data_IF_893086864106
#
_entry.id   IF_893086864106
#
_cell.length_a   1.000
_cell.length_b   1.000
_cell.length_c   1.000
_cell.angle_alpha   90.00
_cell.angle_beta   90.00
_cell.angle_gamma   90.00
#
_symmetry.space_group_name_H-M   'P 1'
#
loop_
_entity.id
_entity.type
_entity.pdbx_description
1 polymer ?
#
# COMPACT_ATOMS: atom_id res chain seq x y z
N UNK A 1 14.12 -18.12 -51.44
CA UNK A 1 13.77 -16.58 -50.82
C UNK A 1 12.46 -16.24 -51.13
N UNK A 2 11.48 -16.07 -50.40
CA UNK A 2 11.42 -15.31 -49.06
C UNK A 2 10.02 -14.98 -48.58
N UNK A 3 9.48 -15.37 -47.31
CA UNK A 3 8.21 -14.67 -46.46
C UNK A 3 7.74 -15.95 -45.18
N UNK A 4 8.95 -16.05 -44.23
CA UNK A 4 8.58 -17.01 -43.29
C UNK A 4 8.97 -15.47 -42.01
N UNK A 5 8.05 -14.83 -41.69
CA UNK A 5 8.88 -13.77 -41.00
C UNK A 5 7.92 -12.33 -41.04
N UNK A 6 6.41 -12.15 -40.71
CA UNK A 6 6.19 -10.60 -40.09
C UNK A 6 4.99 -10.65 -39.23
N UNK A 7 4.12 -12.15 -39.10
CA UNK A 7 3.37 -12.56 -38.67
C UNK A 7 3.44 -12.72 -36.57
N UNK A 8 4.63 -13.08 -36.69
CA UNK A 8 5.11 -13.43 -35.54
C UNK A 8 5.74 -12.68 -34.71
N UNK A 9 6.29 -11.93 -35.57
CA UNK A 9 7.26 -10.60 -34.53
C UNK A 9 6.50 -9.99 -34.08
N UNK A 10 5.07 -9.65 -34.67
CA UNK A 10 4.05 -8.45 -34.03
C UNK A 10 3.71 -8.72 -32.18
N UNK A 11 3.44 -10.41 -32.52
CA UNK A 11 3.12 -11.33 -31.35
C UNK A 11 3.46 -11.18 -30.05
N UNK A 12 5.31 -10.66 -30.01
CA UNK A 12 6.34 -10.57 -29.01
C UNK A 12 5.85 -9.10 -27.96
N UNK A 13 5.09 -8.30 -28.72
CA UNK A 13 5.28 -6.83 -28.38
C UNK A 13 4.12 -6.69 -27.29
N UNK A 14 3.36 -7.54 -27.53
CA UNK A 14 1.95 -7.45 -26.54
C UNK A 14 1.86 -9.12 -25.59
N UNK A 15 2.13 -9.03 -24.40
CA UNK A 15 2.11 -10.19 -23.91
C UNK A 15 0.78 -10.35 -23.41
N UNK A 16 0.15 -10.69 -24.32
CA UNK A 16 -1.39 -11.18 -24.11
C UNK A 16 -1.10 -12.70 -25.06
N UNK A 17 -0.95 -13.65 -24.40
CA UNK A 17 -1.87 -15.21 -24.40
C UNK A 17 -2.67 -15.07 -23.82
N UNK A 18 -3.65 -15.18 -25.33
CA UNK A 18 -4.93 -15.52 -25.19
C UNK A 18 -5.11 -16.95 -24.52
N UNK A 19 -4.87 -17.42 -23.11
CA UNK A 19 -5.31 -18.70 -23.28
C UNK A 19 -6.60 -19.15 -23.16
N UNK A 20 -6.94 -19.81 -24.10
CA UNK A 20 -8.85 -20.85 -24.19
C UNK A 20 -8.87 -21.53 -23.15
N UNK A 21 -8.02 -21.45 -22.12
CA UNK A 21 -8.53 -22.05 -20.65
C UNK A 21 -9.40 -21.58 -19.68
N UNK A 22 -10.66 -21.83 -19.89
CA UNK A 22 -11.81 -20.98 -18.89
C UNK A 22 -11.34 -22.24 -18.11
N UNK A 23 -10.27 -22.27 -16.87
CA UNK A 23 -10.55 -23.10 -15.71
C UNK A 23 -12.11 -22.89 -14.80
N UNK A 24 -13.04 -23.98 -15.14
CA UNK A 24 -14.44 -23.35 -14.38
C UNK A 24 -14.48 -24.02 -12.91
N UNK A 25 -13.05 -23.63 -12.21
CA UNK A 25 -12.69 -24.07 -11.42
C UNK A 25 -13.28 -22.34 -10.44
N UNK A 26 -14.10 -22.19 -9.07
CA UNK A 26 -13.94 -21.10 -8.68
C UNK A 26 -12.50 -20.73 -7.76
N UNK A 27 -12.46 -19.62 -8.06
CA UNK A 27 -10.78 -19.05 -6.74
C UNK A 27 -11.23 -19.29 -5.88
N UNK A 28 -9.92 -19.92 -5.28
CA UNK A 28 -10.25 -20.03 -3.49
C UNK A 28 -9.32 -19.24 -3.27
N UNK A 29 -9.91 -18.10 -2.56
CA UNK A 29 -8.71 -17.38 -2.09
C UNK A 29 -8.58 -17.92 -0.87
N UNK A 30 -7.23 -18.01 -0.38
CA UNK A 30 -6.98 -18.76 0.89
C UNK A 30 -6.48 -17.29 1.58
N UNK A 31 -7.28 -17.62 3.20
CA UNK A 31 -7.00 -16.75 4.03
C UNK A 31 -5.70 -16.57 4.75
N UNK A 32 -4.88 -15.34 5.21
CA UNK A 32 -4.11 -15.02 5.94
C UNK A 32 -3.84 -16.25 7.53
N UNK A 33 -3.33 -16.24 7.87
CA UNK A 33 -3.41 -16.55 9.52
C UNK A 33 -3.62 -15.56 10.00
N UNK A 34 -4.20 -15.37 11.75
CA UNK A 34 -4.46 -14.29 12.26
C UNK A 34 -2.82 -13.53 12.44
N UNK A 35 -1.62 -14.19 12.70
CA UNK A 35 -0.17 -13.64 12.97
C UNK A 35 0.14 -12.84 11.31
N UNK A 36 -0.17 -13.38 10.33
CA UNK A 36 -0.37 -12.60 9.39
C UNK A 36 -1.03 -11.22 8.71
N UNK A 37 -2.40 -11.99 9.32
CA UNK A 37 -3.32 -11.16 8.97
C UNK A 37 -2.87 -9.29 10.11
N UNK A 38 -2.90 -9.45 11.39
CA UNK A 38 -2.11 -8.81 12.45
C UNK A 38 -0.99 -7.56 11.99
N UNK A 39 -0.09 -8.66 11.87
CA UNK A 39 1.26 -8.01 10.70
C UNK A 39 1.10 -6.92 9.77
N UNK A 40 0.44 -7.44 9.11
CA UNK A 40 -0.62 -6.77 7.76
C UNK A 40 -0.86 -5.47 7.88
N UNK A 41 -1.77 -5.85 8.67
CA UNK A 41 -2.60 -4.40 9.37
C UNK A 41 -2.14 -3.61 9.84
N UNK A 42 -0.94 -3.54 11.02
CA UNK A 42 -0.24 -2.79 11.87
C UNK A 42 0.74 -2.10 10.56
N UNK A 43 1.13 -2.56 9.77
CA UNK A 43 2.41 -2.08 9.04
C UNK A 43 1.45 -1.04 8.28
N UNK A 44 0.27 -1.32 7.65
CA UNK A 44 -0.49 -0.45 6.75
C UNK A 44 -1.11 0.52 7.48
N UNK A 45 -1.39 0.15 8.93
CA UNK A 45 -1.53 1.74 9.59
C UNK A 45 -1.04 2.45 10.30
N UNK A 46 0.56 2.18 9.98
CA UNK A 46 1.84 2.56 10.91
C UNK A 46 2.40 2.95 9.37
N UNK A 47 2.30 3.19 8.15
CA UNK A 47 2.75 3.82 7.28
C UNK A 47 1.43 4.64 6.14
N UNK A 48 0.36 4.25 6.07
CA UNK A 48 -0.27 5.02 5.14
C UNK A 48 -1.43 6.13 6.50
N UNK A 49 -1.64 7.22 5.54
CA UNK A 49 -2.54 8.33 6.62
C UNK A 49 -3.79 7.87 6.65
N UNK A 50 -4.34 7.73 5.44
CA UNK A 50 -5.69 6.55 5.46
C UNK A 50 -5.61 5.69 4.40
N UNK A 51 -6.88 4.44 4.98
CA UNK A 51 -6.52 2.89 4.72
C UNK A 51 -8.27 3.18 3.58
N UNK A 52 -8.82 4.57 3.19
CA UNK A 52 -9.52 4.58 2.39
C UNK A 52 -8.59 5.11 0.92
N UNK A 53 -8.99 4.29 0.08
CA UNK A 53 -8.11 4.16 -1.85
C UNK A 53 -8.68 5.36 -2.69
N UNK A 54 -10.20 4.94 -2.04
CA UNK A 54 -11.29 5.75 -3.05
C UNK A 54 -12.58 5.98 -2.23
N UNK A 55 -13.01 7.31 -2.35
CA UNK A 55 -14.16 8.11 -2.30
C UNK A 55 -15.49 8.30 -3.27
N UNK A 56 -16.65 8.03 -2.96
CA UNK A 56 -17.71 8.27 -4.12
C UNK A 56 -17.36 9.51 -4.53
N UNK A 57 -17.75 9.89 -5.58
CA UNK A 57 -17.75 11.11 -6.27
C UNK A 57 -19.17 11.85 -5.94
N UNK A 58 -19.32 12.78 -5.43
CA UNK A 58 -20.42 13.40 -4.46
C UNK A 58 -20.72 14.99 -5.82
N UNK A 59 -21.57 14.92 -6.70
CA UNK A 59 -21.27 16.34 -7.40
C UNK A 59 -21.06 17.56 -7.01
N UNK A 60 -21.43 17.69 -5.85
CA UNK A 60 -21.64 19.53 -5.05
C UNK A 60 -19.90 19.55 -4.51
N UNK A 61 -19.18 18.30 -4.18
CA UNK A 61 -17.88 18.62 -3.84
C UNK A 61 -16.99 18.18 -4.82
N UNK A 62 -16.95 17.80 -5.81
CA UNK A 62 -16.37 17.25 -6.92
C UNK A 62 -15.80 18.37 -7.99
N UNK A 63 -17.11 18.95 -8.05
CA UNK A 63 -16.80 20.18 -9.19
C UNK A 63 -15.46 21.29 -9.22
N UNK A 64 -15.39 21.34 -7.74
CA UNK A 64 -13.83 22.30 -7.79
C UNK A 64 -12.49 21.85 -8.38
N UNK A 65 -12.66 20.70 -7.62
CA UNK A 65 -11.16 19.43 -7.47
C UNK A 65 -11.32 19.27 -9.14
N UNK A 66 -12.11 18.98 -9.80
CA UNK A 66 -12.13 18.53 -11.13
C UNK A 66 -12.20 19.14 -12.42
N UNK A 67 -12.82 20.34 -11.82
CA UNK A 67 -12.17 21.73 -12.99
C UNK A 67 -10.61 22.01 -13.15
N UNK A 68 -10.28 22.20 -11.80
CA UNK A 68 -8.93 23.08 -11.66
C UNK A 68 -7.82 21.53 -11.48
N UNK A 69 -7.63 20.31 -11.43
CA UNK A 69 -6.82 19.14 -11.06
C UNK A 69 -6.89 18.71 -12.50
N UNK A 70 -5.41 17.81 -12.65
CA UNK A 70 -5.21 16.91 -13.48
C UNK A 70 -5.32 15.31 -12.94
N UNK A 71 -6.48 14.59 -13.74
CA UNK A 71 -6.80 13.98 -13.40
C UNK A 71 -6.60 12.37 -14.69
N UNK A 72 -6.42 11.00 -14.37
CA UNK A 72 -6.52 10.07 -14.99
C UNK A 72 -7.51 9.24 -14.18
N UNK A 73 -8.18 8.71 -14.77
CA UNK A 73 -9.41 7.56 -15.39
C UNK A 73 -9.19 6.26 -15.46
N UNK A 74 -9.74 5.36 -14.10
CA UNK A 74 -9.53 3.37 -14.81
C UNK A 74 -10.63 3.41 -14.36
N UNK A 75 -11.53 2.78 -15.41
CA UNK A 75 -12.58 2.00 -15.56
C UNK A 75 -12.37 0.62 -15.06
N UNK A 76 -13.21 0.16 -14.79
CA UNK A 76 -13.95 -1.56 -14.39
C UNK A 76 -14.55 -2.26 -14.80
N UNK A 77 -14.92 -3.27 -16.04
CA UNK A 77 -15.42 -3.52 -16.23
C UNK A 77 -17.16 -4.41 -14.90
N UNK A 78 -16.31 -5.20 -14.59
CA UNK A 78 -16.95 -6.19 -13.08
C UNK A 78 -16.96 -5.47 -12.17
N UNK A 79 -17.12 -6.41 -10.88
CA UNK A 79 -17.36 -5.79 -9.60
C UNK A 79 -16.18 -5.84 -8.72
N UNK A 80 -15.04 -5.55 -9.27
CA UNK A 80 -13.58 -5.18 -8.74
C UNK A 80 -13.85 -4.53 -7.46
N UNK A 81 -13.17 -5.10 -6.12
CA UNK A 81 -13.03 -4.77 -5.41
C UNK A 81 -11.80 -3.69 -5.38
N UNK A 82 -11.80 -2.79 -4.50
CA UNK A 82 -10.21 -2.44 -4.60
C UNK A 82 -9.52 -2.49 -2.89
N UNK A 83 -8.51 -2.45 -3.15
CA UNK A 83 -7.69 -3.23 -1.45
C UNK A 83 -6.12 -2.83 -1.82
N UNK A 84 -5.30 -3.17 -0.81
CA UNK A 84 -4.06 -3.16 -1.02
C UNK A 84 -3.38 -4.52 -1.07
N UNK A 85 -2.11 -4.58 -1.91
CA UNK A 85 -1.45 -5.43 -2.00
C UNK A 85 -0.02 -5.19 -1.28
N UNK A 86 -0.26 -5.81 -0.30
CA UNK A 86 1.19 -5.76 0.71
C UNK A 86 2.39 -6.85 0.57
N UNK A 87 3.86 -6.54 0.59
CA UNK A 87 4.85 -6.96 0.70
C UNK A 87 5.68 -6.64 1.69
N UNK A 88 5.83 -7.67 2.74
CA UNK A 88 6.50 -7.96 3.52
C UNK A 88 7.86 -8.68 4.05
N UNK A 89 8.81 -8.65 4.85
CA UNK A 89 9.65 -9.35 4.68
C UNK A 89 8.96 -10.90 5.59
N UNK A 90 10.04 -12.14 4.70
CA UNK A 90 9.70 -13.19 5.21
C UNK A 90 8.31 -13.97 5.45
N UNK A 91 7.31 -13.33 4.75
CA UNK A 91 6.24 -13.61 4.35
C UNK A 91 5.90 -13.85 2.83
N UNK A 92 4.58 -14.45 2.68
CA UNK A 92 4.14 -14.51 1.24
C UNK A 92 3.26 -12.89 0.91
N UNK A 93 3.00 -12.21 -0.09
CA UNK A 93 2.53 -11.17 0.00
C UNK A 93 1.00 -11.42 0.04
N UNK A 94 -0.16 -10.71 0.38
CA UNK A 94 -1.30 -10.74 0.67
C UNK A 94 -2.09 -9.26 0.57
N UNK A 95 -3.36 -9.86 -0.19
CA UNK A 95 -3.76 -8.82 -0.28
C UNK A 95 -5.43 -8.65 0.82
N UNK A 96 -5.10 -7.03 0.84
CA UNK A 96 -6.07 -6.45 2.29
C UNK A 96 -7.02 -5.75 1.50
N UNK A 97 -8.32 -6.53 1.69
CA UNK A 97 -10.04 -5.84 1.50
C UNK A 97 -10.74 -5.30 2.77
N UNK A 98 -10.54 -4.17 2.74
CA UNK A 98 -11.59 -3.05 3.78
C UNK A 98 -12.76 -3.04 3.42
N UNK A 99 -12.83 -3.12 2.20
CA UNK A 99 -15.13 -3.42 2.15
C UNK A 99 -15.46 -4.74 2.37
N UNK A 100 -16.60 -4.72 3.43
CA UNK A 100 -16.82 -5.93 3.72
C UNK A 100 -18.12 -5.74 3.78
N UNK A 101 -18.92 -7.05 3.27
CA UNK A 101 -20.69 -7.01 3.31
C UNK A 101 -20.99 -7.33 4.77
N UNK A 102 -22.17 -6.61 4.89
CA UNK A 102 -22.74 -6.65 6.48
C UNK A 102 -22.40 -8.04 7.12
N UNK A 103 -22.18 -9.10 6.59
CA UNK A 103 -22.49 -10.39 7.33
C UNK A 103 -20.70 -10.44 7.49
N UNK A 104 -20.04 -9.84 6.53
CA UNK A 104 -18.67 -10.33 6.66
C UNK A 104 -18.39 -9.42 8.14
N UNK A 105 -18.31 -8.13 8.35
CA UNK A 105 -18.60 -7.51 9.04
C UNK A 105 -19.11 -7.44 10.69
N UNK A 106 -20.34 -8.41 10.86
CA UNK A 106 -20.58 -9.06 11.63
C UNK A 106 -19.49 -10.09 12.19
N UNK A 107 -19.04 -11.22 11.11
CA UNK A 107 -18.27 -12.44 11.37
C UNK A 107 -16.61 -11.71 11.49
N UNK A 108 -16.11 -10.93 10.63
CA UNK A 108 -14.82 -10.69 11.27
C UNK A 108 -15.39 -9.34 12.29
N UNK A 109 -15.88 -8.74 13.14
CA UNK A 109 -16.20 -7.95 13.76
C UNK A 109 -15.61 -6.40 13.57
N UNK A 110 -15.45 -6.18 12.10
CA UNK A 110 -15.14 -5.04 11.16
C UNK A 110 -13.43 -5.36 10.76
N UNK A 111 -12.86 -5.91 11.57
CA UNK A 111 -12.07 -6.38 10.90
C UNK A 111 -11.92 -6.32 9.12
N UNK A 112 -10.39 -6.26 8.51
CA UNK A 112 -10.54 -6.40 7.29
C UNK A 112 -9.98 -7.61 7.14
N UNK A 113 -10.71 -8.11 5.77
CA UNK A 113 -9.89 -9.18 5.18
C UNK A 113 -8.36 -9.40 4.40
N UNK A 114 -8.07 -10.31 4.66
CA UNK A 114 -6.58 -10.86 4.26
C UNK A 114 -6.30 -11.89 3.60
N UNK A 115 -5.51 -11.89 2.63
CA UNK A 115 -5.81 -13.32 1.69
C UNK A 115 -4.52 -13.49 1.20
N UNK A 116 -3.82 -14.47 0.95
CA UNK A 116 -2.63 -14.87 0.60
C UNK A 116 -2.26 -14.63 -1.06
N UNK A 117 -1.54 -14.05 -1.45
CA UNK A 117 -1.51 -13.69 -2.74
C UNK A 117 -0.10 -14.33 -3.22
N UNK A 118 0.17 -15.61 -3.74
CA UNK A 118 1.41 -16.11 -3.60
C UNK A 118 2.49 -15.46 -5.43
N UNK A 119 2.82 -14.67 -4.91
CA UNK A 119 3.59 -13.88 -6.46
C UNK A 119 5.23 -14.29 -5.93
N UNK A 120 5.50 -14.78 -7.40
CA UNK A 120 7.15 -14.28 -7.77
C UNK A 120 7.61 -12.67 -7.57
N UNK A 121 8.05 -12.37 -6.41
CA UNK A 121 9.05 -10.87 -6.50
C UNK A 121 9.83 -10.92 -5.97
N UNK A 122 10.91 -10.10 -6.11
CA UNK A 122 12.10 -10.14 -5.87
C UNK A 122 12.64 -9.46 -4.31
N UNK A 123 13.38 -10.19 -3.65
CA UNK A 123 13.41 -9.79 -2.17
C UNK A 123 13.20 -8.29 -1.87
N UNK A 124 13.97 -7.22 -3.00
CA UNK A 124 13.58 -5.54 -2.71
C UNK A 124 11.95 -5.17 -2.80
N UNK A 125 11.42 -5.65 -3.00
CA UNK A 125 9.75 -5.66 -3.08
C UNK A 125 9.20 -5.85 -1.90
N UNK A 126 10.10 -7.13 -1.33
CA UNK A 126 9.35 -8.02 0.21
C UNK A 126 9.90 -7.45 1.13
N UNK A 127 10.76 -5.89 0.73
CA UNK A 127 11.58 -5.13 2.45
C UNK A 127 10.33 -4.58 2.82
N UNK A 128 9.03 -3.99 2.39
CA UNK A 128 7.91 -3.46 2.58
C UNK A 128 7.45 -2.39 1.98
N UNK A 129 6.67 -2.98 0.31
CA UNK A 129 5.85 -2.28 -0.33
C UNK A 129 4.45 -2.33 -0.21
N UNK A 130 3.67 -1.27 -0.71
CA UNK A 130 2.13 -1.37 -0.89
C UNK A 130 1.83 -0.96 -2.19
N UNK A 131 0.90 -2.02 -2.42
CA UNK A 131 0.11 -1.76 -3.80
C UNK A 131 -1.52 -1.31 -4.08
N UNK A 132 -1.81 -0.50 -4.42
CA UNK A 132 -3.28 -0.24 -4.80
C UNK A 132 -3.60 -1.31 -6.05
N UNK A 133 -4.72 -2.22 -5.63
CA UNK A 133 -5.11 -3.35 -6.68
C UNK A 133 -6.62 -3.52 -6.22
N UNK A 134 -7.23 -3.54 -7.36
CA UNK A 134 -8.64 -4.42 -7.48
C UNK A 134 -8.61 -5.73 -7.45
N UNK A 135 -9.38 -6.49 -6.91
CA UNK A 135 -9.70 -7.96 -7.40
C UNK A 135 -11.07 -7.97 -7.68
N UNK A 136 -11.33 -8.60 -9.01
CA UNK A 136 -12.34 -9.33 -9.23
C UNK A 136 -12.70 -10.86 -9.25
N UNK A 137 -13.38 -11.84 -8.38
CA UNK A 137 -12.92 -13.18 -8.37
C UNK A 137 -13.93 -13.81 -9.13
N UNK A 138 -14.98 -12.88 -9.90
CA UNK A 138 -15.84 -13.65 -10.85
C UNK A 138 -15.23 -13.98 -11.84
N UNK A 139 -14.29 -12.68 -12.47
CA UNK A 139 -13.43 -12.81 -14.05
C UNK A 139 -12.32 -13.59 -13.48
N UNK A 140 -12.00 -13.72 -12.62
CA UNK A 140 -10.57 -14.19 -11.55
C UNK A 140 -9.27 -13.48 -12.46
N UNK A 141 -9.81 -11.89 -12.39
CA UNK A 141 -8.65 -10.85 -12.54
C UNK A 141 -8.33 -10.10 -10.88
N UNK A 142 -6.87 -9.78 -11.02
CA UNK A 142 -6.50 -8.48 -10.20
C UNK A 142 -6.20 -7.41 -11.17
N UNK A 143 -6.65 -6.88 -10.70
CA UNK A 143 -5.78 -5.24 -11.37
C UNK A 143 -4.52 -4.58 -10.74
N UNK A 144 -3.49 -4.38 -11.06
CA UNK A 144 -2.61 -3.63 -10.21
C UNK A 144 -2.53 -1.79 -10.72
N UNK A 145 -2.64 -1.10 -9.84
CA UNK A 145 -3.11 -0.04 -10.28
C UNK A 145 -2.40 1.54 -9.55
N UNK A 146 -1.85 1.31 -8.70
CA UNK A 146 -1.08 2.05 -8.32
C UNK A 146 -0.01 2.11 -6.83
N UNK A 147 0.94 2.52 -6.96
CA UNK A 147 2.11 2.29 -5.57
C UNK A 147 1.90 3.15 -4.68
N UNK A 148 1.78 2.95 -3.17
CA UNK A 148 1.69 3.77 -2.31
C UNK A 148 2.77 4.29 -1.03
N UNK A 149 3.88 2.71 -1.48
CA UNK A 149 4.96 2.15 -0.70
C UNK A 149 5.48 1.86 -1.13
N UNK A 150 6.76 2.07 -1.31
CA UNK A 150 8.01 1.41 -2.33
C UNK A 150 9.38 1.52 -1.11
N UNK A 151 9.43 -0.04 -1.16
CA UNK A 151 10.62 0.24 -0.31
C UNK A 151 10.91 0.41 0.98
N UNK A 152 9.59 0.61 2.08
CA UNK A 152 9.39 1.32 2.92
C UNK A 152 9.31 2.91 2.90
N UNK A 153 9.39 3.54 1.74
CA UNK A 153 9.10 4.85 1.56
C UNK A 153 7.31 5.23 0.90
N UNK A 154 6.79 6.05 1.95
CA UNK A 154 5.52 6.67 1.39
C UNK A 154 5.75 7.33 0.05
N UNK A 155 5.46 6.82 -0.66
CA UNK A 155 5.79 8.12 -2.33
C UNK A 155 4.48 8.33 -2.50
N UNK A 156 3.38 8.08 -1.58
CA UNK A 156 1.54 8.33 -2.03
C UNK A 156 1.62 10.08 -1.73
N UNK A 157 2.20 10.53 -0.42
CA UNK A 157 2.73 11.94 0.19
C UNK A 157 3.44 12.41 -0.70
N UNK A 158 4.37 12.37 -1.46
CA UNK A 158 5.65 12.73 -1.79
C UNK A 158 5.69 13.17 -3.10
N UNK A 159 5.17 11.94 -4.30
CA UNK A 159 5.40 11.95 -5.78
C UNK A 159 3.66 12.24 -6.57
N UNK A 160 3.87 12.42 -7.47
CA UNK A 160 2.85 12.25 -8.55
C UNK A 160 2.29 11.10 -9.08
N UNK A 161 1.10 11.28 -9.53
CA UNK A 161 0.84 10.00 -9.93
C UNK A 161 1.15 9.49 -11.23
N UNK A 162 1.83 10.08 -12.13
CA UNK A 162 2.72 9.55 -12.98
C UNK A 162 4.05 9.41 -13.01
N UNK A 163 4.60 9.54 -11.95
CA UNK A 163 5.86 9.47 -11.00
C UNK A 163 5.91 8.19 -10.45
N UNK A 164 4.90 7.74 -9.94
CA UNK A 164 3.97 6.26 -8.94
C UNK A 164 4.30 4.96 -9.86
N UNK A 165 3.47 5.77 -10.99
CA UNK A 165 3.43 4.80 -12.00
C UNK A 165 4.62 4.77 -13.06
N UNK A 166 5.79 5.17 -13.07
CA UNK A 166 7.06 4.84 -12.97
C UNK A 166 7.75 3.49 -12.66
N UNK A 167 7.49 3.61 -11.29
CA UNK A 167 7.84 2.59 -9.92
C UNK A 167 6.94 1.31 -10.61
N UNK A 168 5.34 1.54 -10.89
CA UNK A 168 4.77 0.32 -11.34
C UNK A 168 5.61 -0.70 -12.43
N UNK A 169 5.79 0.36 -13.42
CA UNK A 169 6.46 0.08 -14.63
C UNK A 169 8.17 -0.40 -14.42
N UNK A 170 8.97 -0.01 -13.34
CA UNK A 170 9.85 -0.85 -13.11
C UNK A 170 9.37 -1.90 -12.05
N UNK A 171 8.36 -2.13 -11.26
CA UNK A 171 8.21 -3.58 -10.45
C UNK A 171 7.60 -4.87 -11.67
N UNK A 172 6.65 -4.15 -12.72
CA UNK A 172 6.65 -5.07 -13.84
C UNK A 172 7.85 -5.36 -14.47
N UNK A 173 8.72 -4.44 -14.95
CA UNK A 173 9.94 -4.76 -15.82
C UNK A 173 11.35 -5.76 -14.79
N UNK A 174 11.12 -5.56 -13.33
CA UNK A 174 12.23 -6.10 -13.26
C UNK A 174 12.25 -6.64 -11.85
N UNK A 175 10.85 -6.58 -11.08
CA UNK A 175 10.69 -7.40 -9.91
C UNK A 175 9.49 -8.28 -9.75
N UNK A 176 9.31 -8.42 -11.01
CA UNK A 176 7.79 -9.07 -10.91
C UNK A 176 7.97 -10.60 -12.10
N UNK A 177 7.35 -11.93 -12.20
CA UNK A 177 7.56 -12.72 -12.84
C UNK A 177 6.16 -13.50 -12.85
N UNK A 178 5.00 -12.90 -13.50
CA UNK A 178 3.26 -13.75 -13.91
C UNK A 178 3.41 -14.79 -13.46
N UNK A 179 2.92 -15.34 -12.76
CA UNK A 179 2.65 -16.57 -12.65
C UNK A 179 0.91 -17.39 -12.01
N UNK A 180 0.34 -17.22 -13.05
CA UNK A 180 -1.01 -17.51 -12.51
C UNK A 180 -1.18 -19.18 -12.12
N UNK A 181 -0.89 -19.80 -12.04
CA UNK A 181 -0.89 -21.04 -11.32
C UNK A 181 -0.57 -21.11 -9.70
N UNK A 182 0.34 -19.96 -9.71
CA UNK A 182 0.34 -19.83 -7.85
C UNK A 182 -0.10 -19.21 -7.46
N UNK A 183 -1.01 -18.32 -8.29
CA UNK A 183 -2.19 -17.20 -7.56
C UNK A 183 -2.98 -17.88 -7.92
N UNK A 184 -3.53 -19.04 -7.88
CA UNK A 184 -4.69 -20.16 -7.22
C UNK A 184 -5.51 -19.84 -8.98
N UNK A 185 -5.43 -19.50 -9.87
CA UNK A 185 -5.78 -19.18 -11.47
C UNK A 185 -5.93 -17.61 -11.63
N UNK A 186 -5.83 -16.68 -10.22
CA UNK A 186 -5.67 -15.27 -10.66
C UNK A 186 -4.85 -15.03 -11.78
N UNK A 187 -5.33 -14.11 -12.59
CA UNK A 187 -4.88 -13.43 -13.75
C UNK A 187 -4.74 -12.02 -12.81
N UNK A 188 -3.72 -11.25 -13.51
CA UNK A 188 -2.70 -10.14 -13.08
C UNK A 188 -2.72 -9.16 -14.40
N UNK A 189 -2.97 -8.18 -14.12
CA UNK A 189 -3.36 -7.21 -15.41
C UNK A 189 -2.57 -5.45 -14.47
N UNK A 190 -1.67 -5.08 -15.45
CA UNK A 190 -1.51 -3.20 -15.16
C UNK A 190 -2.77 -2.80 -15.65
N UNK A 191 -3.11 -1.70 -14.56
CA UNK A 191 -4.33 -0.49 -15.51
C UNK A 191 -3.29 0.23 -16.58
N UNK A 192 -4.52 0.67 -17.28
CA UNK A 192 -4.08 1.54 -18.47
C UNK A 192 -5.29 2.74 -17.92
N UNK A 193 -4.60 4.00 -17.51
CA UNK A 193 -4.96 5.12 -16.59
C UNK A 193 -5.43 5.90 -17.96
N UNK A 194 -6.63 6.40 -18.16
CA UNK A 194 -6.74 6.96 -19.47
C UNK A 194 -6.87 8.59 -19.08
N UNK A 195 -6.58 9.52 -20.04
CA UNK A 195 -6.65 10.97 -19.47
C UNK A 195 -8.44 11.36 -19.81
N UNK A 196 -8.13 12.46 -18.84
CA UNK A 196 -9.51 12.80 -18.55
C UNK A 196 -10.57 13.09 -19.48
N UNK A 197 -10.11 13.27 -20.56
CA UNK A 197 -10.82 13.77 -22.31
C UNK A 197 -11.58 12.36 -22.18
N UNK A 198 -11.39 10.84 -22.22
CA UNK A 198 -11.44 9.94 -22.53
C UNK A 198 -12.95 10.24 -21.66
N UNK A 199 -13.31 10.20 -20.84
CA UNK A 199 -14.27 10.35 -19.98
C UNK A 199 -15.53 9.92 -20.97
N UNK A 200 -15.80 10.67 -21.76
CA UNK A 200 -17.19 10.92 -22.36
C UNK A 200 -17.22 9.19 -23.25
N UNK A 201 -16.27 9.03 -23.91
CA UNK A 201 -16.42 7.47 -24.70
C UNK A 201 -16.69 6.54 -23.59
N UNK A 202 -15.68 6.65 -22.45
CA UNK A 202 -16.10 5.74 -21.57
C UNK A 202 -17.38 5.38 -20.68
N UNK A 203 -18.21 6.03 -20.57
CA UNK A 203 -19.33 6.29 -20.42
C UNK A 203 -20.29 6.06 -21.00
N UNK A 204 -20.21 6.07 -22.57
CA UNK A 204 -21.49 6.22 -23.71
C UNK A 204 -21.07 5.05 -23.77
N UNK A 205 -19.96 4.32 -23.81
CA UNK A 205 -20.12 2.85 -24.10
C UNK A 205 -20.21 1.57 -23.10
N UNK A 206 -21.00 2.11 -22.04
CA UNK A 206 -21.35 1.45 -20.68
C UNK A 206 -21.06 0.03 -20.26
N UNK A 207 -19.95 -0.12 -21.02
CA UNK A 207 -19.19 -1.38 -20.26
C UNK A 207 -18.69 -1.36 -19.09
N UNK A 208 -18.58 -0.18 -18.59
CA UNK A 208 -17.60 0.20 -16.94
C UNK A 208 -18.99 0.13 -15.97
N UNK A 209 -18.63 -0.75 -14.69
CA UNK A 209 -19.54 -0.72 -13.79
C UNK A 209 -19.21 0.14 -12.98
N UNK A 210 -18.11 0.71 -12.60
CA UNK A 210 -16.96 2.18 -11.90
C UNK A 210 -16.14 2.38 -12.72
N UNK A 211 -15.90 3.56 -12.56
CA UNK A 211 -14.93 4.70 -13.45
C UNK A 211 -14.15 5.42 -11.98
N UNK A 212 -12.56 5.02 -11.50
CA UNK A 212 -12.01 6.10 -11.02
C UNK A 212 -11.36 7.79 -11.20
N UNK A 213 -11.28 8.04 -10.93
CA UNK A 213 -10.80 9.73 -10.90
C UNK A 213 -9.71 9.52 -10.12
N UNK A 214 -8.37 9.57 -10.80
CA UNK A 214 -7.10 9.52 -10.21
C UNK A 214 -6.71 10.48 -10.03
N UNK A 215 -5.82 11.35 -9.08
CA UNK A 215 -5.61 12.54 -9.14
C UNK A 215 -4.35 12.37 -9.37
N UNK A 216 -3.64 13.33 -10.16
CA UNK A 216 -2.24 13.88 -10.73
C UNK A 216 -1.65 14.11 -9.45
N UNK A 217 -2.00 14.91 -8.23
CA UNK A 217 -1.21 15.35 -7.30
C UNK A 217 -1.23 14.38 -6.10
N UNK A 218 0.27 14.62 -5.52
CA UNK A 218 0.79 13.69 -4.69
C UNK A 218 -0.09 14.00 -3.12
N UNK A 219 -0.88 12.98 -2.19
CA UNK A 219 -1.50 13.26 -1.19
C UNK A 219 -2.71 13.14 -1.30
N UNK A 220 -3.17 12.96 -2.18
CA UNK A 220 -4.96 13.23 -2.87
C UNK A 220 -5.35 11.75 -3.19
N UNK A 221 -7.11 11.55 -2.62
CA UNK A 221 -7.73 10.78 -2.69
C UNK A 221 -8.00 10.64 -4.04
N UNK A 222 -8.33 9.18 -4.62
CA UNK A 222 -8.90 9.34 -5.52
C UNK A 222 -10.98 9.40 -5.16
N UNK A 223 -10.94 10.13 -6.32
CA UNK A 223 -13.27 9.50 -6.44
C UNK A 223 -13.54 8.67 -7.16
N UNK A 224 -14.81 8.03 -6.85
CA UNK A 224 -15.39 6.80 -7.57
C UNK A 224 -16.69 7.40 -8.34
N UNK A 225 -17.20 6.63 -9.75
CA UNK A 225 -18.55 6.76 -10.07
C UNK A 225 -19.12 5.61 -10.10
N UNK A 226 -19.80 4.92 -10.13
CA UNK A 226 -20.86 3.83 -10.81
C UNK A 226 -21.85 4.33 -11.47
N UNK A 227 -21.39 3.69 -13.11
CA UNK A 227 -22.07 3.97 -14.75
C UNK A 227 -23.21 3.90 -14.55
N UNK A 228 -23.89 3.03 -13.62
CA UNK A 228 -24.89 1.71 -13.99
C UNK A 228 -26.22 1.79 -12.85
N UNK A 229 -25.66 2.89 -11.53
CA UNK A 229 -26.48 2.74 -10.65
C UNK A 229 -27.61 3.75 -10.62
N UNK A 230 -28.93 3.23 -11.23
CA UNK A 230 -30.01 4.12 -11.18
C UNK A 230 -30.11 4.82 -9.66
N UNK A 231 -30.33 5.79 -9.61
CA UNK A 231 -30.70 6.59 -8.58
C UNK A 231 -31.08 6.30 -7.63
N UNK A 232 -30.33 5.45 -6.92
CA UNK A 232 -30.71 4.91 -5.54
C UNK A 232 -29.75 5.18 -4.53
N UNK A 233 -31.10 5.57 -3.71
CA UNK A 233 -30.82 6.25 -2.54
C UNK A 233 -29.75 6.09 -2.13
N UNK A 234 -28.40 7.48 -1.74
CA UNK A 234 -27.09 6.84 -1.37
C UNK A 234 -26.91 5.92 -0.13
N UNK A 235 -27.16 5.05 0.07
CA UNK A 235 -26.77 3.76 1.45
C UNK A 235 -26.14 4.47 2.76
N UNK A 236 -26.62 5.27 3.60
CA UNK A 236 -25.16 5.97 4.44
C UNK A 236 -24.14 4.61 4.73
N UNK A 237 -24.28 3.59 4.31
CA UNK A 237 -23.04 2.12 4.40
C UNK A 237 -21.83 2.42 2.58
N UNK A 238 -22.60 2.67 1.68
CA UNK A 238 -22.02 2.99 0.03
C UNK A 238 -20.41 3.63 0.81
N UNK A 239 -20.27 4.54 1.12
CA UNK A 239 -19.44 5.14 1.26
C UNK A 239 -18.90 5.28 3.01
N UNK A 240 -18.97 4.02 3.29
CA UNK A 240 -18.53 4.72 4.89
C UNK A 240 -17.13 3.50 4.76
N UNK A 241 -15.99 3.82 4.10
CA UNK A 241 -14.72 2.73 3.90
C UNK A 241 -14.08 2.67 5.66
N UNK A 242 -13.53 1.25 5.91
CA UNK A 242 -13.65 1.14 7.80
C UNK A 242 -12.88 1.88 7.76
N UNK A 243 -13.34 2.51 9.11
CA UNK A 243 -12.17 2.81 10.41
C UNK A 243 -11.93 2.19 10.86
N UNK A 244 -10.65 0.85 10.77
CA UNK A 244 -10.10 -0.23 11.22
C UNK A 244 -9.35 0.67 12.50
N UNK A 245 -10.13 0.72 12.98
CA UNK A 245 -9.00 1.03 15.41
C UNK A 245 -9.27 2.35 14.97
N UNK A 246 -9.78 2.94 16.25
CA UNK A 246 -9.45 4.51 16.59
C UNK A 246 -8.22 4.91 15.64
N UNK A 247 -8.00 5.93 14.97
CA UNK A 247 -6.71 6.68 15.07
C UNK A 247 -5.92 6.68 16.66
N UNK A 248 -5.09 6.03 16.87
CA UNK A 248 -4.41 6.40 18.36
C UNK A 248 -3.85 7.65 17.02
N UNK A 249 -4.02 8.77 17.76
CA UNK A 249 -3.75 10.25 17.55
C UNK A 249 -1.73 9.73 17.00
N UNK A 250 -1.26 10.24 15.80
CA UNK A 250 0.02 9.85 15.59
C UNK A 250 0.59 10.75 16.77
N UNK A 251 0.86 10.33 17.97
CA UNK A 251 1.48 10.85 19.35
C UNK A 251 2.91 11.42 18.31
N UNK A 252 2.88 12.58 17.41
CA UNK A 252 4.08 13.15 17.23
C UNK A 252 4.16 12.99 18.63
N UNK A 253 5.89 12.27 18.43
CA UNK A 253 6.85 12.13 19.92
C UNK A 253 6.45 13.26 20.59
N UNK A 254 5.94 13.83 21.93
CA UNK A 254 6.31 14.91 22.28
C UNK A 254 7.70 15.02 22.58
N UNK A 255 8.87 15.72 22.24
CA UNK A 255 10.38 15.50 21.91
C UNK A 255 10.57 15.08 23.72
N UNK A 256 10.64 13.70 23.33
CA UNK A 256 10.96 12.99 24.78
C UNK A 256 12.47 13.33 24.55
N UNK A 257 13.01 14.80 25.30
CA UNK A 257 14.19 15.38 25.08
C UNK A 257 15.13 14.44 26.48
N UNK A 258 14.56 13.19 27.02
CA UNK A 258 15.70 12.43 27.68
C UNK A 258 15.33 11.19 28.23
N UNK A 259 15.89 10.43 28.11
CA UNK A 259 15.53 8.64 28.07
C UNK A 259 17.18 7.73 29.14
N UNK A 260 16.72 6.77 29.71
CA UNK A 260 17.75 6.09 29.86
C UNK A 260 18.15 5.28 29.12
N UNK A 261 19.65 5.10 29.06
CA UNK A 261 20.29 4.30 28.21
C UNK A 261 21.19 2.97 28.83
N UNK A 262 20.55 1.90 27.96
CA UNK A 262 21.51 0.93 28.18
C UNK A 262 22.11 0.20 26.83
N UNK A 263 23.84 -0.33 27.77
CA UNK A 263 24.38 -0.47 26.55
C UNK A 263 24.01 -1.44 25.87
N UNK A 264 24.15 -2.28 24.69
CA UNK A 264 24.04 -3.47 23.82
C UNK A 264 25.37 -3.93 23.82
N UNK A 265 25.72 -5.12 24.45
CA UNK A 265 27.15 -5.79 24.61
C UNK A 265 27.49 -5.89 22.94
N UNK A 266 27.07 -5.95 22.27
CA UNK A 266 27.35 -6.37 20.79
C UNK A 266 27.84 -5.43 19.76
N UNK A 267 27.21 -4.47 20.33
CA UNK A 267 27.36 -3.01 19.17
C UNK A 267 28.16 -1.67 19.66
N UNK A 268 28.94 -1.32 19.08
CA UNK A 268 29.87 -0.35 19.95
C UNK A 268 29.01 1.14 19.65
N UNK A 269 28.91 1.66 20.43
CA UNK A 269 28.49 3.23 20.31
C UNK A 269 26.72 2.93 20.01
N UNK A 270 26.19 2.25 20.38
CA UNK A 270 24.76 1.65 20.10
C UNK A 270 24.02 1.46 21.47
N UNK A 271 22.81 2.12 22.12
CA UNK A 271 22.46 1.89 23.18
C UNK A 271 21.04 1.88 23.17
N UNK A 272 20.27 1.00 23.75
CA UNK A 272 18.87 0.66 23.92
C UNK A 272 18.45 1.63 25.03
N UNK A 273 17.33 2.47 24.26
CA UNK A 273 16.34 3.80 25.03
C UNK A 273 15.03 3.15 25.68
N UNK A 274 14.92 3.19 27.20
CA UNK A 274 13.62 3.10 28.09
C UNK A 274 13.62 4.63 28.61
N UNK A 275 12.21 5.22 28.16
CA UNK A 275 11.57 6.37 28.90
C UNK A 275 11.41 5.85 30.31
N UNK A 276 10.78 7.25 31.42
CA UNK A 276 10.42 6.96 32.52
C UNK A 276 9.86 5.71 33.23
N UNK A 277 8.97 5.70 32.30
CA UNK A 277 8.12 4.11 32.68
C UNK A 277 8.54 2.79 32.35
N UNK A 278 10.14 3.18 32.32
CA UNK A 278 10.47 1.45 31.74
C UNK A 278 10.06 0.93 29.91
N UNK A 279 9.48 1.94 29.44
CA UNK A 279 9.00 1.34 28.14
C UNK A 279 10.06 1.40 26.65
N UNK A 280 10.45 0.49 26.15
CA UNK A 280 11.01 0.77 25.03
C UNK A 280 11.25 1.77 23.84
N UNK A 281 11.59 2.70 23.98
CA UNK A 281 11.60 3.32 22.94
C UNK A 281 12.82 3.15 21.74
N UNK A 282 13.66 1.95 21.68
CA UNK A 282 14.29 1.94 20.52
C UNK A 282 15.70 1.76 20.49
N UNK A 283 16.40 1.86 19.49
CA UNK A 283 18.32 2.11 19.76
C UNK A 283 18.24 3.57 19.24
N UNK A 284 19.26 4.20 19.83
CA UNK A 284 20.10 4.96 19.80
C UNK A 284 21.86 4.88 18.96
N UNK A 285 22.25 5.72 18.65
CA UNK A 285 23.29 5.77 17.96
C UNK A 285 24.08 7.38 18.34
N UNK A 286 25.41 6.89 18.97
CA UNK A 286 26.32 8.03 19.25
C UNK A 286 27.02 8.78 18.01
N UNK A 287 27.09 9.98 17.68
CA UNK A 287 27.74 10.07 16.24
C UNK A 287 29.30 10.83 17.09
N UNK A 288 29.12 11.92 18.08
CA UNK A 288 29.55 12.45 18.76
C UNK A 288 30.59 11.74 19.68
N UNK A 289 32.14 11.75 19.02
CA UNK A 289 33.38 10.73 19.65
C UNK A 289 33.28 11.19 20.95
N UNK A 290 33.36 12.77 21.35
CA UNK A 290 33.92 12.95 22.50
C UNK A 290 32.68 12.24 24.22
N UNK A 291 31.06 12.09 23.05
CA UNK A 291 30.05 11.79 23.90
C UNK A 291 30.17 10.51 24.56
N UNK A 292 30.79 9.44 23.07
CA UNK A 292 30.92 8.05 23.20
C UNK A 292 31.85 7.74 24.05
N UNK A 293 32.67 8.65 24.68
CA UNK A 293 34.07 8.39 25.67
C UNK A 293 33.22 8.54 26.92
N UNK A 294 32.82 9.90 27.01
CA UNK A 294 32.31 10.15 28.23
C UNK A 294 31.01 8.84 28.50
N UNK A 295 30.20 8.15 27.74
CA UNK A 295 29.36 7.43 27.93
C UNK A 295 29.71 5.82 28.49
N UNK A 296 31.33 5.84 27.82
CA UNK A 296 31.77 4.41 27.95
C UNK A 296 32.58 4.68 29.60
N UNK A 297 32.61 5.62 30.03
CA UNK A 297 33.08 5.62 31.26
C UNK A 297 31.92 5.14 32.70
N UNK A 298 31.03 5.52 32.23
CA UNK A 298 29.60 5.28 33.17
C UNK A 298 29.46 4.07 33.34
N UNK A 299 29.92 3.46 34.44
CA UNK A 299 29.47 2.21 34.96
C UNK A 299 27.63 1.99 35.18
N UNK A 300 27.13 2.89 35.60
CA UNK A 300 26.15 2.64 36.14
C UNK A 300 24.52 3.36 35.12
N UNK A 301 23.22 3.70 35.97
CA UNK A 301 22.20 4.16 35.13
C UNK A 301 22.30 5.48 34.55
N UNK A 302 22.29 5.27 32.99
CA UNK A 302 22.70 6.28 32.28
C UNK A 302 21.20 7.08 31.78
N UNK A 303 21.52 8.14 32.21
CA UNK A 303 20.16 9.23 31.54
C UNK A 303 20.91 10.36 30.42
N UNK A 304 20.31 10.05 29.61
CA UNK A 304 20.89 11.32 28.17
C UNK A 304 19.88 11.75 27.72
N UNK A 305 20.34 12.74 27.00
CA UNK A 305 19.21 13.94 25.62
C UNK A 305 19.30 12.81 24.67
N UNK A 306 18.09 12.76 24.38
CA UNK A 306 17.74 12.46 23.28
C UNK A 306 16.98 12.93 22.22
N UNK A 307 17.99 13.16 20.65
CA UNK A 307 16.84 13.45 19.59
C UNK A 307 16.52 12.72 18.86
N UNK A 308 15.36 12.73 18.31
CA UNK A 308 14.92 11.77 17.06
C UNK A 308 15.61 12.40 15.30
N UNK A 309 16.21 11.84 15.07
CA UNK A 309 16.86 11.40 13.38
C UNK A 309 15.85 11.41 12.62
N UNK A 310 14.85 12.35 11.55
CA UNK A 310 14.58 11.82 10.73
C UNK A 310 14.72 11.71 9.52
N UNK A 311 15.98 11.74 9.00
CA UNK A 311 16.83 11.32 7.99
C UNK A 311 16.63 9.47 8.23
N UNK A 312 17.24 9.18 9.72
CA UNK A 312 17.83 7.46 9.42
C UNK A 312 16.32 7.20 10.28
N UNK A 313 15.21 7.85 10.67
CA UNK A 313 14.28 7.62 11.48
C UNK A 313 14.35 6.41 12.97
N UNK A 314 15.33 7.15 13.77
CA UNK A 314 16.17 6.64 15.01
C UNK A 314 16.35 7.66 15.78
N UNK A 315 16.45 7.30 17.38
CA UNK A 315 17.03 8.53 18.41
C UNK A 315 18.31 8.46 17.88
N UNK A 316 18.78 9.88 18.43
CA UNK A 316 20.36 10.00 18.76
C UNK A 316 20.93 10.66 19.95
N UNK A 317 21.52 9.90 20.35
CA UNK A 317 22.03 10.68 21.58
C UNK A 317 22.85 12.04 21.65
N UNK A 318 22.01 12.90 21.79
CA UNK A 318 22.84 14.45 22.09
C UNK A 318 23.71 14.87 23.08
N UNK A 319 23.27 13.97 24.59
CA UNK A 319 24.16 14.51 25.27
C UNK A 319 23.87 13.70 26.70
N UNK A 320 24.70 14.21 27.69
CA UNK A 320 24.45 13.48 28.78
C UNK A 320 23.60 13.94 29.76
N UNK A 321 22.36 13.97 30.52
CA UNK A 321 21.71 14.45 31.61
C UNK A 321 22.93 13.87 32.89
N UNK A 322 23.30 15.03 33.36
CA UNK A 322 24.24 14.83 34.37
C UNK A 322 23.18 15.20 35.61
#
# INVERSE_FOLDING_TARGET
MTSINDKEQEQVTQGVLQSSYRNTHAVNLKKASPAIQQTTIEYLNNHCQDLVIAQRLTPDKAEKPLKNGSFFLTNYIGKAEPGFLVFLPKQYPTFVRFHLSKREREHTKGQPLVYIMRMRTSNVVNEGSVFVAALDVNSHLMILEDVYIWRNQNIFQTDSFSKRRLIMKEFVEKHWIPDSRLLGGIVTEVSQPKPLASFKTLIENKESHRVDFVPEMAGRRRFYMLVNETKGALSTSDGYYGRVVNPQPVVIPQPVVEARAVKVPLLPDVYELFDNNNKSLGNAAIQQLELSKKLKEIKDTIWVTISYNEDFKRYEITGLKI
#
